data_IF_600722329605
#
_entry.id   IF_600722329605
#
_cell.length_a   1.000
_cell.length_b   1.000
_cell.length_c   1.000
_cell.angle_alpha   90.00
_cell.angle_beta   90.00
_cell.angle_gamma   90.00
#
_symmetry.space_group_name_H-M   'P 1'
#
loop_
_entity.id
_entity.type
_entity.pdbx_description
1 polymer ?
#
# COMPACT_ATOMS: atom_id res chain seq x y z
N UNK A 1 -13.93 -6.74 5.23
CA UNK A 1 -12.16 -6.53 5.06
C UNK A 1 -11.14 -6.05 5.97
N UNK A 2 -10.31 -6.60 6.14
CA UNK A 2 -8.89 -6.59 6.68
C UNK A 2 -8.24 -6.69 6.37
N UNK A 3 -6.57 -5.67 6.82
CA UNK A 3 -5.29 -5.63 5.65
C UNK A 3 -4.25 -5.70 6.65
N UNK A 4 -3.15 -6.44 6.13
CA UNK A 4 -1.82 -6.27 7.21
C UNK A 4 -0.66 -6.14 6.22
N UNK A 5 0.52 -4.95 6.40
CA UNK A 5 1.44 -5.15 5.49
C UNK A 5 2.49 -5.42 6.17
N UNK A 6 3.35 -6.27 5.34
CA UNK A 6 4.48 -6.66 5.73
C UNK A 6 5.52 -6.34 5.58
N UNK A 7 7.14 -6.03 5.80
CA UNK A 7 8.19 -5.63 4.99
C UNK A 7 9.27 -6.14 5.63
N UNK A 8 10.01 -6.91 4.74
CA UNK A 8 11.28 -7.51 5.11
C UNK A 8 12.12 -6.57 4.01
N UNK A 9 13.06 -5.97 4.79
CA UNK A 9 13.91 -5.45 4.58
C UNK A 9 15.63 -6.00 4.00
N UNK A 10 15.45 -6.95 5.15
CA UNK A 10 16.75 -7.51 4.55
C UNK A 10 16.64 -9.09 4.08
N UNK A 11 16.46 -8.84 2.83
CA UNK A 11 15.96 -10.03 1.94
C UNK A 11 16.66 -10.03 0.50
N UNK A 12 16.68 -11.09 -0.23
CA UNK A 12 16.83 -11.18 -1.35
C UNK A 12 16.11 -10.86 -2.53
N UNK A 13 16.04 -10.64 -4.04
CA UNK A 13 15.27 -10.97 -4.64
C UNK A 13 14.56 -11.89 -5.08
N UNK A 14 15.52 -13.44 -4.68
CA UNK A 14 14.98 -14.52 -4.89
C UNK A 14 13.91 -14.80 -3.57
N UNK A 15 13.87 -14.14 -2.66
CA UNK A 15 12.50 -14.92 -1.69
C UNK A 15 11.67 -14.95 -1.71
N UNK A 16 11.30 -14.11 -3.14
CA UNK A 16 9.68 -13.88 -3.54
C UNK A 16 9.61 -15.44 -3.70
N UNK A 17 10.68 -16.61 -4.55
CA UNK A 17 10.64 -17.78 -4.74
C UNK A 17 10.17 -18.57 -3.87
N UNK A 18 10.91 -18.81 -2.81
CA UNK A 18 10.92 -19.51 -1.49
C UNK A 18 9.72 -18.90 -1.32
N UNK A 19 9.34 -17.88 -0.51
CA UNK A 19 8.16 -17.43 -0.26
C UNK A 19 6.86 -18.47 -1.28
N UNK A 20 6.89 -18.58 -2.51
CA UNK A 20 5.66 -19.14 -3.76
C UNK A 20 6.01 -20.28 -3.48
N UNK A 21 7.03 -21.15 -3.28
CA UNK A 21 7.62 -22.47 -3.22
C UNK A 21 6.77 -22.88 -1.23
N UNK A 22 6.87 -22.40 -0.15
CA UNK A 22 5.96 -22.84 0.74
C UNK A 22 4.48 -22.69 0.59
N UNK A 23 4.30 -21.45 -0.17
CA UNK A 23 2.70 -21.09 0.00
C UNK A 23 2.09 -21.63 -0.80
N UNK A 24 2.93 -22.84 -1.63
CA UNK A 24 2.61 -23.90 -2.64
C UNK A 24 1.32 -24.82 -2.21
N UNK A 25 2.17 -24.88 -1.13
CA UNK A 25 1.25 -26.30 -0.12
C UNK A 25 -0.28 -26.00 -0.42
N UNK A 26 -0.71 -24.47 0.72
CA UNK A 26 -1.64 -24.29 0.61
C UNK A 26 -2.49 -23.32 -0.31
N UNK A 27 -1.88 -23.30 -1.59
CA UNK A 27 -2.51 -22.42 -2.48
C UNK A 27 -3.77 -22.75 -3.41
N UNK A 28 -4.86 -22.07 -3.68
CA UNK A 28 -6.07 -22.33 -4.43
C UNK A 28 -5.51 -21.83 -5.77
N UNK A 29 -5.26 -20.96 -6.19
CA UNK A 29 -5.18 -20.30 -7.28
C UNK A 29 -3.82 -19.05 -7.08
N UNK A 30 -3.11 -18.67 -8.18
CA UNK A 30 -2.06 -17.96 -8.70
C UNK A 30 -3.34 -16.46 -9.46
N UNK A 31 -3.44 -15.43 -8.82
CA UNK A 31 -4.25 -14.12 -9.40
C UNK A 31 -3.59 -13.39 -10.58
N UNK A 32 -4.03 -12.63 -10.92
CA UNK A 32 -3.70 -11.37 -11.60
C UNK A 32 -2.08 -10.83 -11.08
N UNK A 33 -1.30 -10.46 -11.75
CA UNK A 33 -0.15 -9.37 -11.44
C UNK A 33 -1.02 -8.24 -11.21
N UNK A 34 -0.12 -7.51 -9.97
CA UNK A 34 0.03 -6.52 -9.47
C UNK A 34 0.79 -5.51 -9.36
N UNK A 35 1.12 -3.84 -9.23
CA UNK A 35 1.65 -3.48 -8.95
C UNK A 35 1.47 -2.07 -7.77
N UNK A 36 2.02 -1.56 -6.91
CA UNK A 36 1.98 -0.27 -6.44
C UNK A 36 3.04 0.71 -6.67
N UNK A 37 2.61 2.00 -6.66
CA UNK A 37 4.09 2.99 -6.65
C UNK A 37 3.47 3.82 -4.78
N UNK A 38 4.66 3.83 -4.13
CA UNK A 38 4.67 4.97 -2.92
C UNK A 38 5.69 6.00 -3.54
N UNK A 39 4.99 7.01 -2.93
CA UNK A 39 5.81 8.50 -3.15
C UNK A 39 6.06 9.50 -1.95
N UNK A 40 7.41 9.71 -1.88
CA UNK A 40 7.38 10.28 -0.63
C UNK A 40 7.23 11.81 -1.27
N UNK A 41 6.46 12.67 -0.32
CA UNK A 41 6.56 14.29 -0.75
C UNK A 41 6.99 14.98 0.21
N UNK A 42 8.01 15.83 0.51
CA UNK A 42 8.23 17.04 1.30
C UNK A 42 7.44 18.67 0.97
N UNK A 43 7.30 19.32 2.43
CA UNK A 43 6.69 20.36 2.09
C UNK A 43 7.86 21.37 2.89
N UNK A 44 8.23 22.77 1.29
CA UNK A 44 8.92 23.47 1.19
C UNK A 44 8.83 24.58 2.12
N UNK A 45 7.52 24.85 2.86
CA UNK A 45 7.05 25.96 3.36
C UNK A 45 8.14 26.14 4.60
N UNK A 46 8.78 27.04 4.85
CA UNK A 46 9.51 27.51 6.01
C UNK A 46 8.69 27.91 7.21
N UNK A 47 7.13 28.56 6.54
CA UNK A 47 6.50 29.11 7.89
C UNK A 47 6.09 28.56 8.74
N UNK A 48 6.23 27.42 9.54
CA UNK A 48 5.44 26.17 9.75
C UNK A 48 6.09 25.71 11.58
N UNK A 49 5.13 25.87 12.30
CA UNK A 49 5.57 25.81 13.46
C UNK A 49 6.63 24.14 13.20
N UNK A 50 7.29 24.04 14.40
CA UNK A 50 8.88 23.22 14.21
C UNK A 50 8.29 21.83 14.27
N UNK A 51 7.17 21.38 15.10
CA UNK A 51 6.63 20.07 15.38
C UNK A 51 5.68 19.93 14.02
N UNK A 52 5.48 20.56 13.67
CA UNK A 52 4.23 20.19 12.35
C UNK A 52 4.91 18.82 10.87
N UNK A 53 4.62 17.80 11.26
CA UNK A 53 4.69 17.20 10.03
C UNK A 53 5.03 17.63 8.79
N UNK A 54 6.24 17.56 8.29
CA UNK A 54 6.24 17.60 6.82
C UNK A 54 6.30 16.87 5.68
N UNK A 55 6.08 16.10 5.80
CA UNK A 55 5.96 14.50 4.74
C UNK A 55 4.29 14.40 4.70
N UNK A 56 4.18 14.14 3.50
CA UNK A 56 2.91 13.29 3.01
C UNK A 56 3.42 12.23 2.58
N UNK A 57 2.33 11.23 2.18
CA UNK A 57 2.89 10.07 1.36
C UNK A 57 1.54 9.97 0.36
N UNK A 58 2.13 9.38 -0.69
CA UNK A 58 0.87 9.09 -1.84
C UNK A 58 0.92 7.54 -2.16
N UNK A 59 0.16 6.84 -2.39
CA UNK A 59 0.07 5.67 -2.53
C UNK A 59 -0.84 5.03 -3.68
N UNK A 60 -0.43 4.41 -4.93
CA UNK A 60 -1.60 4.24 -5.58
C UNK A 60 -1.51 2.76 -6.33
N UNK A 61 -2.55 1.73 -6.33
CA UNK A 61 -2.45 0.64 -6.48
C UNK A 61 -3.22 0.31 -7.24
N UNK A 62 -2.33 -0.73 -8.32
CA UNK A 62 -3.22 -1.00 -9.74
C UNK A 62 -4.40 -1.95 -9.52
N UNK A 63 -4.36 -2.98 -8.39
CA UNK A 63 -5.36 -4.28 -7.94
C UNK A 63 -7.02 -3.16 -7.44
N UNK A 64 -6.56 -2.03 -7.38
CA UNK A 64 -7.68 -0.78 -6.64
C UNK A 64 -8.25 -0.24 -8.04
N UNK A 65 -8.34 -0.60 -9.14
CA UNK A 65 -8.92 0.54 -10.53
C UNK A 65 -7.56 1.77 -10.17
N UNK A 66 -6.47 1.69 -10.04
CA UNK A 66 -5.52 2.72 -10.23
C UNK A 66 -5.76 4.12 -8.88
N UNK A 67 -6.47 3.97 -7.97
CA UNK A 67 -7.07 4.45 -7.02
C UNK A 67 -5.42 5.08 -6.36
N UNK A 68 -5.19 6.47 -5.73
CA UNK A 68 -4.10 6.78 -5.21
C UNK A 68 -4.83 7.16 -4.03
N UNK A 69 -4.28 6.80 -2.40
CA UNK A 69 -4.68 7.29 -1.22
C UNK A 69 -3.05 8.31 -1.15
N UNK A 70 -3.71 9.32 -0.49
CA UNK A 70 -2.88 10.51 -0.19
C UNK A 70 -2.87 10.33 1.31
N UNK A 71 -1.24 9.76 2.26
CA UNK A 71 -1.39 10.52 3.52
C UNK A 71 -0.85 11.26 4.08
N UNK A 72 -1.73 12.22 5.47
CA UNK A 72 -0.44 13.32 5.84
C UNK A 72 -1.57 13.27 7.06
N UNK A 73 -0.59 12.90 8.26
CA UNK A 73 -0.97 13.23 9.26
C UNK A 73 -2.15 12.38 9.97
N UNK A 74 -2.44 11.18 10.04
CA UNK A 74 -2.99 9.92 10.17
C UNK A 74 -4.42 10.47 9.51
N UNK A 75 -4.02 11.71 8.24
CA UNK A 75 -5.76 11.55 7.73
C UNK A 75 -5.39 10.57 6.43
N UNK A 76 -6.42 10.27 5.87
CA UNK A 76 -5.90 10.03 4.18
C UNK A 76 -7.20 10.95 3.20
N UNK A 77 -6.63 10.66 1.80
CA UNK A 77 -7.83 11.54 1.38
C UNK A 77 -7.72 10.41 0.01
N UNK A 78 -8.71 9.74 -0.01
CA UNK A 78 -8.93 9.16 -1.41
C UNK A 78 -9.32 9.63 -2.60
N UNK A 79 -7.90 9.49 -3.93
CA UNK A 79 -8.38 9.95 -5.33
C UNK A 79 -8.61 9.10 -6.26
N UNK A 80 -9.11 9.48 -7.89
CA UNK A 80 -8.60 8.13 -8.59
C UNK A 80 -8.81 9.21 -9.79
N UNK A 81 -7.83 8.59 -10.73
CA UNK A 81 -7.77 8.97 -12.17
C UNK A 81 -8.74 8.75 -13.31
N UNK A 82 -8.94 7.48 -13.19
CA UNK A 82 -10.12 6.74 -13.75
C UNK A 82 -11.19 7.36 -13.83
N UNK A 83 -11.75 7.30 -15.71
CA UNK A 83 -13.00 7.97 -15.69
C UNK A 83 -14.35 7.30 -14.80
N UNK A 84 -14.18 6.21 -14.63
CA UNK A 84 -15.47 5.12 -14.42
C UNK A 84 -15.98 5.30 -13.03
N UNK A 85 -14.53 5.72 -12.22
CA UNK A 85 -14.85 6.39 -10.84
C UNK A 85 -15.65 7.20 -10.64
N UNK A 86 -15.78 8.05 -11.43
CA UNK A 86 -16.48 9.81 -11.12
C UNK A 86 -17.96 9.46 -11.07
N UNK A 87 -18.18 9.71 -9.68
CA UNK A 87 -19.28 9.50 -9.61
C UNK A 87 -20.65 10.26 -10.73
N UNK A 88 -21.91 9.53 -11.14
CA UNK A 88 -21.96 10.63 -12.51
C UNK A 88 -22.44 11.87 -12.24
N UNK A 89 -23.38 12.32 -10.73
CA UNK A 89 -24.07 13.28 -10.50
C UNK A 89 -22.96 13.90 -10.96
N UNK A 90 -21.54 14.42 -10.74
CA UNK A 90 -20.64 15.38 -10.34
C UNK A 90 -20.72 15.76 -12.20
N UNK A 91 -21.07 15.02 -12.76
CA UNK A 91 -20.52 15.08 -14.21
C UNK A 91 -21.76 15.65 -14.92
N UNK A 92 -22.90 14.88 -14.55
CA UNK A 92 -24.48 15.76 -15.11
C UNK A 92 -24.97 17.27 -14.40
N UNK A 93 -23.86 16.94 -13.67
CA UNK A 93 -24.26 19.01 -12.56
C UNK A 93 -23.12 19.88 -13.31
N UNK A 94 -22.20 19.27 -13.97
CA UNK A 94 -21.24 20.45 -14.58
C UNK A 94 -20.38 20.41 -13.65
N UNK A 95 -19.83 19.94 -12.35
CA UNK A 95 -18.88 20.11 -11.70
C UNK A 95 -17.54 19.20 -11.70
N UNK A 96 -17.52 18.06 -12.63
CA UNK A 96 -16.43 17.70 -13.24
C UNK A 96 -16.42 17.19 -14.76
N UNK A 97 -15.62 17.49 -15.45
CA UNK A 97 -15.12 17.33 -17.02
C UNK A 97 -15.06 15.87 -17.37
N UNK A 98 -15.36 14.88 -16.11
CA UNK A 98 -15.14 13.57 -16.66
C UNK A 98 -13.59 13.07 -17.14
N UNK A 99 -12.84 14.21 -17.25
CA UNK A 99 -11.45 14.04 -16.82
C UNK A 99 -10.95 14.59 -15.90
N UNK A 100 -10.13 13.15 -15.16
CA UNK A 100 -9.19 13.63 -14.30
C UNK A 100 -7.76 12.81 -14.58
N UNK A 101 -6.54 13.94 -13.71
CA UNK A 101 -5.82 13.51 -13.88
C UNK A 101 -4.87 12.91 -12.33
N UNK A 102 -3.71 12.07 -12.35
CA UNK A 102 -4.07 11.73 -11.32
C UNK A 102 -3.25 12.99 -9.83
N UNK A 103 -3.37 12.53 -9.07
CA UNK A 103 -3.21 13.81 -7.99
C UNK A 103 -1.58 14.09 -7.59
N UNK A 104 -0.73 12.82 -7.87
CA UNK A 104 0.85 12.80 -7.98
C UNK A 104 0.92 14.12 -9.36
N UNK A 105 0.06 14.00 -10.43
CA UNK A 105 0.62 14.87 -11.15
C UNK A 105 0.01 16.42 -10.90
N UNK A 106 -1.20 16.60 -10.14
CA UNK A 106 -1.14 18.17 -9.44
C UNK A 106 -0.24 18.54 -9.16
N UNK A 107 0.49 17.61 -7.85
CA UNK A 107 1.22 17.79 -7.33
C UNK A 107 3.01 18.47 -7.85
N UNK A 108 3.15 17.41 -9.04
CA UNK A 108 4.69 17.57 -9.48
C UNK A 108 4.30 18.95 -10.49
N UNK A 109 3.42 18.70 -10.90
CA UNK A 109 3.27 19.82 -12.21
C UNK A 109 3.00 21.69 -11.96
N UNK A 110 1.59 21.38 -10.70
CA UNK A 110 0.95 23.06 -10.24
C UNK A 110 1.33 23.17 -8.71
N UNK A 111 2.09 22.38 -7.92
CA UNK A 111 2.10 22.46 -6.39
C UNK A 111 3.52 22.10 -6.08
N UNK A 112 4.37 22.43 -7.11
CA UNK A 112 5.55 21.76 -6.88
C UNK A 112 6.85 22.83 -6.26
N UNK A 113 6.43 24.29 -6.38
CA UNK A 113 6.51 25.40 -5.22
C UNK A 113 6.04 24.69 -4.05
N UNK A 114 5.14 24.24 -3.36
CA UNK A 114 4.96 23.56 -2.21
C UNK A 114 5.37 22.30 -1.64
N UNK A 115 5.30 21.42 -2.80
CA UNK A 115 5.53 19.83 -2.23
C UNK A 115 6.70 19.63 -3.28
N UNK A 116 7.88 18.68 -2.72
CA UNK A 116 9.19 17.79 -3.37
C UNK A 116 8.62 17.21 -2.99
N UNK A 117 8.83 16.22 -4.38
CA UNK A 117 9.00 14.11 -4.59
C UNK A 117 10.30 13.88 -3.89
N UNK A 118 11.05 13.44 -2.87
CA UNK A 118 11.92 13.02 -2.51
C UNK A 118 12.49 11.66 -2.34
N UNK A 119 11.04 10.70 -2.99
CA UNK A 119 11.18 9.52 -2.88
C UNK A 119 10.17 9.06 -3.63
N UNK A 120 10.65 7.80 -4.45
CA UNK A 120 9.55 7.20 -5.29
C UNK A 120 10.52 5.15 -5.07
N UNK A 121 9.61 4.80 -4.73
CA UNK A 121 9.24 3.33 -4.09
C UNK A 121 8.51 2.79 -5.05
N UNK A 122 8.77 1.52 -5.83
CA UNK A 122 7.66 0.56 -6.71
C UNK A 122 8.05 -0.84 -6.17
N UNK A 123 7.05 -1.53 -6.47
CA UNK A 123 7.00 -2.94 -6.70
C UNK A 123 6.00 -2.94 -7.83
N UNK A 124 6.67 -3.60 -9.03
CA UNK A 124 6.15 -4.01 -10.26
C UNK A 124 6.33 -5.55 -10.52
N UNK A 125 5.00 -5.88 -11.19
CA UNK A 125 4.98 -7.45 -11.70
C UNK A 125 4.72 -8.13 -10.38
N UNK A 126 3.97 -7.48 -8.92
CA UNK A 126 3.83 -8.45 -8.00
C UNK A 126 2.62 -9.87 -8.20
N UNK A 127 3.28 -10.50 -7.45
CA UNK A 127 1.99 -11.92 -7.81
C UNK A 127 0.93 -11.70 -6.38
N UNK A 128 0.00 -12.22 -7.42
CA UNK A 128 -1.23 -12.51 -5.96
C UNK A 128 -1.44 -14.11 -5.86
N UNK A 129 -1.50 -15.32 -4.77
CA UNK A 129 -2.08 -15.75 -4.18
C UNK A 129 -3.19 -15.72 -3.40
N UNK A 130 -4.10 -16.58 -3.87
CA UNK A 130 -5.24 -17.08 -3.16
C UNK A 130 -5.37 -18.14 -2.33
N UNK A 131 -4.94 -18.27 -1.02
CA UNK A 131 -5.49 -19.41 -0.18
C UNK A 131 -6.62 -19.57 0.39
N UNK A 132 -7.18 -20.47 0.79
CA UNK A 132 -8.40 -20.27 1.28
C UNK A 132 -9.20 -19.52 1.88
N UNK A 133 -8.24 -18.83 3.29
CA UNK A 133 -8.63 -17.92 4.05
C UNK A 133 -7.84 -16.47 3.98
N UNK A 134 -6.65 -16.36 3.13
CA UNK A 134 -6.59 -15.23 2.55
C UNK A 134 -5.64 -15.26 1.43
N UNK A 135 -5.98 -13.42 1.08
CA UNK A 135 -5.61 -13.13 -0.57
C UNK A 135 -3.91 -12.78 -0.12
N UNK A 136 -3.21 -13.29 -0.70
CA UNK A 136 -1.75 -12.74 -0.42
C UNK A 136 -1.10 -12.20 -1.47
N UNK A 137 -0.67 -10.97 -1.65
CA UNK A 137 0.16 -10.22 -2.29
C UNK A 137 1.74 -10.15 -1.92
N UNK A 138 2.21 -10.77 -2.91
CA UNK A 138 3.87 -10.43 -2.64
C UNK A 138 4.87 -9.49 -3.62
N UNK A 139 5.71 -8.93 -3.26
CA UNK A 139 5.94 -8.01 -4.74
C UNK A 139 7.15 -7.50 -4.21
N UNK A 140 8.33 -8.03 -5.06
CA UNK A 140 9.78 -6.91 -4.61
C UNK A 140 9.91 -5.33 -4.70
N UNK A 141 10.30 -4.61 -3.79
CA UNK A 141 10.57 -3.22 -4.08
C UNK A 141 11.79 -2.53 -4.15
N UNK A 142 11.55 -1.85 -5.13
CA UNK A 142 12.45 -1.09 -6.10
C UNK A 142 12.67 0.27 -5.37
N UNK A 143 13.45 1.19 -5.06
CA UNK A 143 13.61 2.40 -4.95
C UNK A 143 14.94 2.95 -6.03
N UNK A 144 15.25 4.05 -6.02
CA UNK A 144 15.86 4.67 -7.02
C UNK A 144 17.34 3.66 -6.65
N UNK A 145 17.96 3.71 -5.61
CA UNK A 145 18.92 3.28 -5.24
C UNK A 145 19.14 1.66 -5.82
N UNK A 146 17.85 1.04 -6.02
CA UNK A 146 17.84 -0.33 -6.55
C UNK A 146 17.00 -1.70 -5.08
N UNK A 147 17.09 -2.50 -5.23
CA UNK A 147 16.47 -3.45 -4.34
C UNK A 147 16.15 -3.15 -3.12
N UNK A 148 14.98 -2.78 -2.37
CA UNK A 148 15.07 -2.51 -0.84
C UNK A 148 14.21 -3.21 -0.05
N UNK A 149 13.73 -4.78 -0.56
CA UNK A 149 13.19 -5.49 0.19
C UNK A 149 12.16 -6.33 -0.41
N UNK A 150 11.36 -7.24 -0.09
CA UNK A 150 10.06 -7.69 -0.02
C UNK A 150 9.14 -7.21 0.76
N UNK A 151 8.03 -6.95 0.08
CA UNK A 151 6.38 -6.66 0.41
C UNK A 151 5.33 -7.72 0.38
N UNK A 152 4.53 -8.07 1.55
CA UNK A 152 3.86 -8.54 1.65
C UNK A 152 2.38 -7.86 1.76
N UNK A 153 1.71 -8.05 1.66
CA UNK A 153 0.25 -7.51 1.96
C UNK A 153 -0.51 -8.90 2.03
N UNK A 154 -1.28 -8.86 3.27
CA UNK A 154 -2.14 -9.93 3.67
C UNK A 154 -3.46 -9.35 3.49
N UNK A 155 -4.44 -9.60 2.76
CA UNK A 155 -6.01 -9.19 2.63
C UNK A 155 -6.85 -10.43 3.43
N UNK A 156 -8.05 -10.10 4.13
CA UNK A 156 -9.11 -10.98 4.17
C UNK A 156 -10.06 -10.40 3.93
N UNK A 157 -11.40 -11.10 3.12
CA UNK A 157 -12.75 -10.29 2.86
C UNK A 157 -13.52 -10.67 3.88
N UNK A 158 -13.72 -12.11 4.71
CA UNK A 158 -14.42 -12.20 5.64
C UNK A 158 -14.39 -11.17 7.07
N UNK A 159 -15.62 -10.24 7.98
CA UNK A 159 -15.63 -9.98 9.04
C UNK A 159 -15.42 -10.95 10.11
N UNK A 160 -13.77 -11.40 10.40
CA UNK A 160 -13.54 -12.18 11.22
C UNK A 160 -13.33 -11.49 12.35
N UNK A 161 -12.71 -11.79 13.47
CA UNK A 161 -12.81 -11.69 14.80
C UNK A 161 -11.08 -11.05 15.13
N UNK A 162 -10.92 -9.85 15.43
CA UNK A 162 -9.47 -9.63 15.37
C UNK A 162 -8.60 -10.72 15.61
N UNK A 163 -8.85 -11.63 16.90
CA UNK A 163 -7.41 -12.92 17.04
C UNK A 163 -7.67 -14.07 16.35
N UNK A 164 -8.78 -14.18 15.06
CA UNK A 164 -8.55 -15.05 14.23
C UNK A 164 -7.69 -14.18 12.81
N UNK A 165 -8.07 -13.17 12.72
CA UNK A 165 -6.79 -12.67 11.89
C UNK A 165 -5.64 -12.77 12.81
N UNK A 166 -5.21 -12.23 13.51
CA UNK A 166 -4.00 -12.39 14.34
C UNK A 166 -3.26 -14.50 13.93
N UNK A 167 -4.40 -15.00 13.98
CA UNK A 167 -3.39 -16.01 13.80
C UNK A 167 -3.48 -16.88 12.55
N UNK A 168 -3.99 -16.36 11.46
CA UNK A 168 -3.13 -16.36 10.59
C UNK A 168 -2.50 -15.67 9.88
N UNK A 169 -1.82 -14.45 10.81
CA UNK A 169 -1.30 -13.47 10.39
C UNK A 169 0.15 -14.50 11.38
N UNK A 170 0.09 -14.80 12.33
CA UNK A 170 0.83 -15.85 12.93
C UNK A 170 1.34 -16.90 11.93
N UNK A 171 0.73 -17.45 11.00
CA UNK A 171 0.84 -19.01 10.32
C UNK A 171 1.52 -18.22 9.58
N UNK A 172 1.40 -17.14 8.46
CA UNK A 172 2.20 -16.13 7.65
C UNK A 172 3.59 -15.74 8.22
N UNK A 173 4.06 -15.60 9.51
CA UNK A 173 5.19 -15.37 10.52
C UNK A 173 5.90 -16.41 10.41
N UNK A 174 5.38 -18.01 10.38
CA UNK A 174 5.68 -19.14 10.66
C UNK A 174 6.77 -19.32 9.91
N UNK A 175 5.89 -19.19 8.42
CA UNK A 175 6.62 -19.80 7.15
C UNK A 175 8.04 -18.57 6.77
N UNK A 176 7.95 -16.98 7.23
CA UNK A 176 8.81 -16.50 7.51
C UNK A 176 9.80 -16.84 8.33
N UNK A 177 9.80 -17.69 9.43
CA UNK A 177 10.71 -18.06 10.04
C UNK A 177 11.20 -19.07 9.34
N UNK A 178 10.21 -20.04 8.91
CA UNK A 178 10.56 -21.55 8.08
C UNK A 178 12.17 -20.81 6.95
N UNK A 179 11.62 -19.72 6.90
CA UNK A 179 12.72 -19.29 5.81
C UNK A 179 13.86 -18.57 6.18
N UNK A 180 14.01 -18.39 7.95
CA UNK A 180 14.83 -18.01 8.37
C UNK A 180 15.11 -16.72 8.36
N UNK A 181 13.85 -16.34 8.03
CA UNK A 181 13.55 -14.44 8.08
C UNK A 181 12.86 -13.88 9.36
N UNK A 182 13.73 -13.33 10.22
CA UNK A 182 13.01 -13.12 11.54
C UNK A 182 13.03 -11.73 11.32
N UNK A 183 13.51 -10.52 10.89
CA UNK A 183 14.09 -8.85 11.11
C UNK A 183 12.99 -8.72 9.55
N UNK A 184 11.44 -8.25 10.07
CA UNK A 184 10.67 -7.40 9.19
C UNK A 184 9.87 -6.74 10.09
N UNK A 185 9.83 -5.63 9.21
CA UNK A 185 8.23 -4.66 9.84
C UNK A 185 6.81 -5.00 9.63
N UNK A 186 5.80 -5.12 10.38
CA UNK A 186 4.40 -5.49 9.90
C UNK A 186 3.37 -4.56 10.56
N UNK A 187 2.64 -4.07 10.04
CA UNK A 187 1.45 -3.21 10.66
C UNK A 187 0.16 -3.65 9.95
N UNK A 188 -0.93 -3.92 11.07
CA UNK A 188 -2.16 -4.15 11.10
C UNK A 188 -3.26 -2.45 11.62
N UNK A 189 -2.50 -1.53 11.41
CA UNK A 189 -3.25 -0.20 11.78
C UNK A 189 -4.34 0.11 11.21
N UNK A 190 -5.21 0.72 12.34
CA UNK A 190 -6.32 0.89 11.67
C UNK A 190 -6.55 2.71 12.00
N UNK A 191 -6.67 3.24 10.68
CA UNK A 191 -6.78 4.66 10.93
C UNK A 191 -7.82 5.84 11.48
N UNK A 192 -9.10 4.74 11.75
CA UNK A 192 -10.07 5.42 12.18
C UNK A 192 -11.12 4.37 12.70
N UNK A 193 -10.94 3.94 13.88
CA UNK A 193 -11.71 2.77 14.61
C UNK A 193 -13.52 2.89 14.45
N UNK A 194 -13.87 4.59 13.73
CA UNK A 194 -15.51 4.60 13.97
C UNK A 194 -15.63 4.44 12.46
N UNK A 195 -14.90 5.01 11.23
CA UNK A 195 -14.91 4.68 10.38
C UNK A 195 -14.34 4.38 9.27
N UNK A 196 -14.38 2.90 9.51
CA UNK A 196 -13.30 1.83 8.58
C UNK A 196 -13.40 2.64 7.14
N UNK A 197 -12.11 2.88 6.93
CA UNK A 197 -11.99 2.32 5.30
C UNK A 197 -11.29 1.90 5.03
N UNK A 198 -11.38 0.72 4.47
CA UNK A 198 -9.84 -0.39 3.74
C UNK A 198 -8.57 -0.19 2.68
N UNK A 199 -8.83 1.02 2.19
CA UNK A 199 -7.92 1.65 1.29
C UNK A 199 -7.06 2.82 2.14
N UNK A 200 -8.06 3.31 2.71
CA UNK A 200 -7.11 4.39 4.03
C UNK A 200 -6.37 3.56 5.08
N UNK A 201 -6.96 2.14 5.74
CA UNK A 201 -6.20 1.38 6.69
C UNK A 201 -4.94 0.79 6.13
N UNK A 202 -4.98 0.53 4.69
CA UNK A 202 -4.12 -0.47 4.08
C UNK A 202 -2.87 0.85 3.57
N UNK A 203 -3.15 2.07 3.27
CA UNK A 203 -2.34 3.05 2.91
C UNK A 203 -1.51 3.09 4.23
N UNK A 204 -1.99 3.35 5.30
CA UNK A 204 -1.68 3.79 6.43
C UNK A 204 -0.20 2.63 7.03
N UNK A 205 -0.90 1.33 6.73
CA UNK A 205 -0.06 0.11 6.94
C UNK A 205 1.41 0.41 5.89
N UNK A 206 1.34 0.92 4.81
CA UNK A 206 2.07 0.53 3.65
C UNK A 206 3.22 1.87 4.08
N UNK A 207 2.47 3.43 4.68
CA UNK A 207 3.48 3.90 5.63
C UNK A 207 4.41 3.43 6.53
N UNK A 208 3.22 3.19 7.37
CA UNK A 208 4.28 2.71 8.83
C UNK A 208 5.52 1.29 8.37
N UNK A 209 5.40 0.97 7.44
CA UNK A 209 5.98 -0.17 7.53
C UNK A 209 7.39 0.08 6.11
N UNK A 210 6.94 1.16 5.40
CA UNK A 210 8.11 1.81 4.56
C UNK A 210 8.51 3.03 4.78
N UNK A 211 8.36 3.64 5.86
CA UNK A 211 8.55 5.02 6.37
C UNK A 211 9.97 4.34 7.26
N UNK A 212 10.98 4.51 6.77
CA UNK A 212 12.58 4.67 7.45
C UNK A 212 12.54 5.59 8.56
#
# INVERSE_FOLDING_TARGET
MRSTVIFVEKSAPATITELHDILSNDLISVKEKWSFEFKTFRLTVKNLPPESPRLMHSITFSHRDNKSVIVKNKSAIVTSAMPGSIPAALTLNGCSSASCESFDHLLTSKLSNLWTQRQTIKGDFGSTYQTSELTIRATNVFSYGGFKGLLIELECEEQIPDSEFDQRINRIRNYLRDMSIEDYKICSDIMDPQRRNFLCDLAQQYVKVLEL
#
